data_IF_669613229756
#
_entry.id   IF_669613229756
#
_cell.length_a   1.000
_cell.length_b   1.000
_cell.length_c   1.000
_cell.angle_alpha   90.00
_cell.angle_beta   90.00
_cell.angle_gamma   90.00
#
_symmetry.space_group_name_H-M   'P 1'
#
loop_
_entity.id
_entity.type
_entity.pdbx_description
1 polymer ?
#
# COMPACT_ATOMS: atom_id res chain seq x y z
N UNK A 1 -2.17 85.14 21.03
CA UNK A 1 -0.83 85.30 20.47
C UNK A 1 -0.91 84.27 19.39
N UNK A 2 -1.20 84.41 18.08
CA UNK A 2 -0.83 84.82 16.93
C UNK A 2 -0.14 84.52 16.05
N UNK A 3 -0.34 84.02 14.69
CA UNK A 3 0.07 83.95 13.50
C UNK A 3 0.80 82.73 13.55
N UNK A 4 0.43 82.52 11.77
CA UNK A 4 0.04 83.24 11.03
C UNK A 4 0.12 82.10 9.88
N UNK A 5 -0.48 82.07 9.15
CA UNK A 5 -1.38 81.91 7.50
C UNK A 5 -0.07 82.28 6.85
N UNK A 6 0.34 81.10 5.51
CA UNK A 6 0.80 81.67 4.14
C UNK A 6 0.51 80.71 3.25
N UNK A 7 -0.43 81.19 2.21
CA UNK A 7 -0.60 80.36 1.31
C UNK A 7 0.85 80.53 0.39
N UNK A 8 0.29 79.38 -0.67
CA UNK A 8 1.04 79.66 -2.20
C UNK A 8 0.58 78.80 -2.71
N UNK A 9 0.08 79.14 -3.79
CA UNK A 9 -0.32 78.96 -5.32
C UNK A 9 0.03 78.11 -6.16
N UNK A 10 -1.42 77.82 -6.73
CA UNK A 10 -1.42 76.59 -8.02
C UNK A 10 -0.05 77.02 -9.22
N UNK A 11 -0.07 76.03 -9.64
CA UNK A 11 0.94 76.05 -11.43
C UNK A 11 0.78 74.81 -11.79
N UNK A 12 0.65 74.44 -13.43
CA UNK A 12 -0.33 74.01 -13.89
C UNK A 12 0.09 72.79 -14.60
N UNK A 13 -0.76 72.19 -15.05
CA UNK A 13 -0.93 70.88 -15.54
C UNK A 13 0.02 70.04 -16.63
N UNK A 14 0.71 69.25 -16.42
CA UNK A 14 1.50 68.46 -17.31
C UNK A 14 0.67 67.04 -17.28
N UNK A 15 0.00 66.65 -18.88
CA UNK A 15 -0.64 65.25 -19.03
C UNK A 15 1.06 64.88 -19.67
N UNK A 16 0.87 63.44 -18.90
CA UNK A 16 1.51 62.55 -18.76
C UNK A 16 0.66 61.00 -19.13
N UNK A 17 0.82 60.82 -20.25
CA UNK A 17 0.39 59.04 -21.19
C UNK A 17 0.37 57.99 -19.88
N UNK A 18 -0.49 57.95 -20.08
CA UNK A 18 -0.97 56.45 -19.22
C UNK A 18 -0.71 55.18 -19.82
N UNK A 19 0.66 54.71 -19.78
CA UNK A 19 0.55 53.00 -19.93
C UNK A 19 0.65 51.88 -19.58
N UNK A 20 -0.86 52.14 -19.54
CA UNK A 20 -1.35 50.53 -19.06
C UNK A 20 -0.84 49.40 -19.19
N UNK A 21 0.36 49.00 -18.68
CA UNK A 21 1.06 47.48 -18.32
C UNK A 21 -0.13 46.60 -17.94
N UNK A 22 -0.87 45.99 -18.47
CA UNK A 22 -1.36 44.57 -18.19
C UNK A 22 -0.51 43.53 -17.59
N UNK A 23 -0.36 43.28 -16.59
CA UNK A 23 0.27 42.45 -15.86
C UNK A 23 -0.41 41.21 -16.20
N UNK A 24 0.72 40.71 -17.32
CA UNK A 24 0.74 39.50 -17.86
C UNK A 24 0.57 38.61 -16.32
N UNK A 25 -0.66 38.11 -16.26
CA UNK A 25 -0.49 36.94 -15.13
C UNK A 25 0.50 35.71 -15.86
N UNK A 26 1.20 35.62 -15.00
CA UNK A 26 1.90 33.93 -14.73
C UNK A 26 1.11 33.07 -15.69
N UNK A 27 1.06 32.47 -16.58
CA UNK A 27 0.81 31.20 -16.84
C UNK A 27 1.56 30.25 -16.07
N UNK A 28 0.62 29.63 -14.86
CA UNK A 28 1.35 28.79 -13.83
C UNK A 28 1.26 27.73 -14.98
N UNK A 29 2.42 27.28 -15.80
CA UNK A 29 2.74 25.97 -16.35
C UNK A 29 1.87 24.77 -15.66
N UNK A 30 1.28 24.09 -15.37
CA UNK A 30 1.08 22.96 -15.16
C UNK A 30 1.62 21.82 -15.69
N UNK A 31 2.67 21.10 -15.31
CA UNK A 31 3.23 20.14 -16.47
C UNK A 31 2.36 18.95 -16.51
N UNK A 32 1.95 18.09 -17.64
CA UNK A 32 1.29 17.33 -17.87
C UNK A 32 1.61 16.32 -16.47
N UNK A 33 0.59 15.93 -15.75
CA UNK A 33 0.90 14.92 -14.76
C UNK A 33 1.56 13.29 -15.53
N UNK A 34 2.41 13.09 -15.20
CA UNK A 34 3.29 11.41 -16.27
C UNK A 34 2.02 10.89 -15.55
N UNK A 35 1.00 10.54 -16.37
CA UNK A 35 -0.11 8.92 -15.93
C UNK A 35 1.02 8.02 -15.10
N UNK A 36 2.58 7.39 -14.95
CA UNK A 36 3.12 6.67 -14.16
C UNK A 36 3.52 7.27 -13.03
N UNK A 37 3.48 8.30 -12.67
CA UNK A 37 3.91 8.67 -11.26
C UNK A 37 2.80 8.69 -10.06
N UNK A 38 1.29 8.75 -10.64
CA UNK A 38 0.51 8.05 -9.44
C UNK A 38 0.29 6.75 -9.29
N UNK A 39 0.50 5.69 -10.19
CA UNK A 39 1.42 4.64 -10.00
C UNK A 39 2.35 4.17 -8.82
N UNK A 40 3.06 5.42 -8.62
CA UNK A 40 4.37 5.38 -7.52
C UNK A 40 3.71 5.58 -6.38
N UNK A 41 2.64 6.57 -6.26
CA UNK A 41 2.06 7.27 -4.68
C UNK A 41 0.67 6.51 -4.16
N UNK A 42 0.96 6.42 -2.17
CA UNK A 42 -0.19 5.81 -1.98
C UNK A 42 -1.58 6.88 -2.64
N UNK A 43 -3.01 6.24 -2.73
CA UNK A 43 -3.95 7.03 -3.63
C UNK A 43 -5.00 6.33 -2.48
N UNK A 44 -6.23 7.48 -1.91
CA UNK A 44 -7.65 6.55 -1.87
C UNK A 44 -7.88 5.63 -3.06
N UNK A 45 -8.67 5.07 -2.00
CA UNK A 45 -9.06 3.37 -3.48
C UNK A 45 -8.27 2.64 -3.63
N UNK A 46 -6.79 2.90 -3.31
CA UNK A 46 -5.69 1.96 -3.20
C UNK A 46 -6.24 0.32 -2.77
N UNK A 47 -5.69 -0.58 -2.92
CA UNK A 47 -5.88 -2.23 -2.43
C UNK A 47 -4.38 -2.78 -2.45
N UNK A 48 -4.01 -3.29 -1.60
CA UNK A 48 -2.14 -3.44 -1.38
C UNK A 48 -2.42 -4.61 -0.21
N UNK A 49 -0.73 -4.49 0.14
CA UNK A 49 -0.08 -5.50 1.29
C UNK A 49 0.83 -4.44 1.80
N UNK A 50 0.98 -4.01 3.29
CA UNK A 50 1.97 -3.66 3.78
C UNK A 50 2.92 -4.76 3.91
N UNK A 51 4.02 -4.70 3.65
CA UNK A 51 5.49 -5.41 4.16
C UNK A 51 6.48 -4.75 5.42
N UNK A 52 6.50 -5.02 6.36
CA UNK A 52 7.90 -4.55 7.36
C UNK A 52 9.06 -5.39 6.85
N UNK A 53 10.29 -5.02 7.01
CA UNK A 53 11.56 -5.37 6.49
C UNK A 53 13.10 -5.26 7.42
N UNK A 54 13.77 -5.53 7.64
CA UNK A 54 14.74 -5.23 8.35
C UNK A 54 15.42 -4.21 7.74
N UNK A 55 16.22 -3.40 8.47
CA UNK A 55 16.40 -1.98 8.40
C UNK A 55 17.45 -1.95 7.36
N UNK A 56 17.60 -0.92 6.07
CA UNK A 56 18.54 -0.65 5.16
C UNK A 56 18.65 -1.71 4.87
N UNK A 57 17.26 -2.43 4.07
CA UNK A 57 17.23 -3.62 3.45
C UNK A 57 15.63 -3.55 2.53
N UNK A 58 15.64 -2.19 2.12
CA UNK A 58 13.95 -2.07 1.39
C UNK A 58 13.74 -2.47 -0.09
N UNK A 59 15.47 -2.20 -0.50
CA UNK A 59 15.46 -2.57 -2.01
C UNK A 59 15.29 -4.13 -2.17
N UNK A 60 16.12 -4.69 -1.57
CA UNK A 60 16.36 -6.11 -1.66
C UNK A 60 15.04 -6.87 -0.98
N UNK A 61 14.50 -6.47 0.20
CA UNK A 61 12.89 -6.87 -0.11
C UNK A 61 11.87 -6.57 -0.90
N UNK A 62 11.63 -5.58 -1.54
CA UNK A 62 11.28 -5.35 -2.56
C UNK A 62 11.55 -6.27 -3.51
N UNK A 63 12.66 -6.69 -3.88
CA UNK A 63 12.81 -7.92 -4.95
C UNK A 63 12.50 -9.22 -4.48
N UNK A 64 12.62 -9.58 -3.30
CA UNK A 64 12.28 -10.89 -2.70
C UNK A 64 10.70 -10.66 -2.25
N UNK A 65 9.93 -9.82 -2.19
CA UNK A 65 8.47 -9.19 -2.44
C UNK A 65 7.76 -9.54 -3.67
N UNK A 66 8.55 -9.13 -4.45
CA UNK A 66 8.29 -9.23 -6.03
C UNK A 66 8.18 -10.60 -6.69
N UNK A 67 9.34 -11.53 -6.32
CA UNK A 67 9.52 -12.69 -6.68
C UNK A 67 8.47 -13.49 -5.91
N UNK A 68 8.24 -13.50 -4.44
CA UNK A 68 7.53 -14.05 -3.79
C UNK A 68 5.83 -14.17 -4.43
N UNK A 69 5.16 -12.65 -4.33
CA UNK A 69 4.03 -12.24 -4.34
C UNK A 69 3.58 -13.16 -6.30
N UNK A 70 4.48 -13.06 -7.45
CA UNK A 70 4.61 -13.48 -8.43
C UNK A 70 4.65 -14.84 -8.60
N UNK A 71 5.34 -15.76 -7.69
CA UNK A 71 5.06 -17.29 -7.77
C UNK A 71 3.49 -17.45 -7.54
N UNK A 72 3.46 -16.56 -6.07
CA UNK A 72 1.73 -17.36 -6.01
C UNK A 72 0.90 -16.65 -6.08
N UNK A 73 0.88 -15.92 -7.35
CA UNK A 73 -0.06 -15.30 -8.31
C UNK A 73 -0.27 -16.41 -9.56
N UNK A 74 1.29 -16.73 -9.54
CA UNK A 74 0.95 -18.20 -10.61
C UNK A 74 0.71 -18.98 -10.04
N UNK A 75 0.57 -19.40 -8.91
CA UNK A 75 0.60 -20.95 -8.12
C UNK A 75 -1.04 -20.45 -8.04
N UNK A 76 -1.72 -19.27 -7.10
CA UNK A 76 -2.87 -19.13 -6.62
C UNK A 76 -4.08 -19.38 -7.88
N UNK A 77 -3.73 -18.09 -9.13
CA UNK A 77 -4.51 -17.92 -10.10
C UNK A 77 -4.09 -17.56 -11.05
N UNK A 78 -3.13 -18.81 -11.49
CA UNK A 78 -2.29 -18.77 -13.22
C UNK A 78 -1.94 -17.59 -13.70
N UNK A 79 -1.40 -16.92 -13.09
CA UNK A 79 -1.02 -15.62 -13.76
C UNK A 79 0.12 -15.79 -14.06
N UNK A 80 0.58 -16.42 -15.06
CA UNK A 80 2.23 -16.55 -15.55
C UNK A 80 2.22 -14.81 -16.30
N UNK A 81 3.98 -14.29 -15.24
CA UNK A 81 4.41 -13.00 -15.91
C UNK A 81 4.61 -13.60 -17.81
N UNK A 82 4.74 -12.54 -18.52
CA UNK A 82 5.23 -12.62 -19.53
C UNK A 82 7.05 -12.50 -19.74
N UNK A 83 7.04 -11.94 -18.93
CA UNK A 83 8.91 -11.94 -18.27
C UNK A 83 9.47 -12.60 -17.27
N UNK A 84 9.36 -13.87 -18.56
CA UNK A 84 10.36 -14.74 -17.96
C UNK A 84 11.69 -14.76 -19.32
N UNK A 85 11.92 -12.99 -19.76
CA UNK A 85 12.79 -13.21 -20.85
C UNK A 85 13.41 -11.88 -20.64
N UNK A 86 14.70 -11.49 -19.84
CA UNK A 86 15.19 -10.55 -19.39
C UNK A 86 16.25 -10.99 -18.60
N UNK A 87 17.04 -12.02 -18.27
CA UNK A 87 18.36 -11.82 -17.74
C UNK A 87 19.62 -11.48 -18.81
N UNK A 88 19.99 -10.25 -18.71
CA UNK A 88 21.15 -10.12 -19.73
C UNK A 88 22.67 -11.26 -19.88
N UNK A 89 21.82 -11.74 -20.49
CA UNK A 89 23.91 -12.72 -21.07
C UNK A 89 24.11 -11.76 -22.72
N UNK A 90 25.20 -11.15 -22.31
CA UNK A 90 25.88 -10.26 -23.55
C UNK A 90 26.41 -11.15 -24.09
N UNK A 91 25.80 -11.19 -25.33
CA UNK A 91 26.49 -12.21 -26.37
C UNK A 91 25.91 -10.87 -28.12
N UNK A 92 27.36 -10.27 -27.96
CA UNK A 92 27.56 -9.92 -29.40
C UNK A 92 27.51 -11.01 -30.30
N UNK A 93 26.53 -10.71 -31.55
CA UNK A 93 27.04 -11.08 -32.61
C UNK A 93 25.40 -10.54 -33.63
N UNK A 94 25.78 -9.85 -34.83
CA UNK A 94 25.56 -9.72 -36.04
C UNK A 94 24.05 -9.30 -36.84
N UNK A 95 24.09 -8.07 -37.21
CA UNK A 95 23.59 -7.97 -38.31
C UNK A 95 22.08 -8.38 -38.14
N UNK A 96 20.54 -8.15 -37.94
CA UNK A 96 19.58 -8.43 -37.91
C UNK A 96 18.90 -7.07 -37.95
N UNK A 97 18.15 -7.13 -38.67
CA UNK A 97 16.76 -6.08 -38.96
C UNK A 97 16.33 -5.11 -38.37
N UNK A 98 16.81 -4.26 -38.14
CA UNK A 98 16.87 -3.37 -36.89
C UNK A 98 14.92 -2.73 -36.87
N UNK A 99 14.34 -2.49 -37.72
CA UNK A 99 13.30 -2.55 -37.83
C UNK A 99 12.15 -3.51 -37.06
N UNK A 100 12.38 -4.90 -37.17
CA UNK A 100 11.90 -6.34 -36.83
C UNK A 100 12.38 -6.46 -35.24
N UNK A 101 13.84 -5.80 -34.89
CA UNK A 101 14.18 -5.44 -33.36
C UNK A 101 13.40 -4.55 -32.72
N UNK A 102 13.07 -3.74 -33.31
CA UNK A 102 12.48 -2.43 -32.72
C UNK A 102 11.12 -2.86 -32.87
N UNK A 103 10.39 -3.01 -33.75
CA UNK A 103 9.15 -3.86 -33.68
C UNK A 103 8.64 -5.09 -32.49
N UNK A 104 9.89 -5.54 -32.15
CA UNK A 104 9.90 -6.82 -31.28
C UNK A 104 10.77 -6.70 -30.13
N UNK A 105 10.71 -5.44 -29.79
CA UNK A 105 10.90 -4.69 -28.22
C UNK A 105 9.83 -3.73 -28.19
N UNK A 106 8.56 -2.99 -29.10
CA UNK A 106 7.89 -2.79 -28.99
C UNK A 106 6.65 -3.50 -28.66
N UNK A 107 6.66 -4.50 -29.35
CA UNK A 107 5.74 -5.53 -28.95
C UNK A 107 5.77 -6.51 -27.35
N UNK A 108 7.12 -6.37 -27.33
CA UNK A 108 7.65 -6.89 -25.66
C UNK A 108 7.26 -6.12 -25.11
N UNK A 109 7.49 -5.10 -24.89
CA UNK A 109 6.95 -3.75 -24.46
C UNK A 109 5.64 -3.61 -24.40
N UNK A 110 4.54 -4.12 -25.01
CA UNK A 110 2.84 -3.55 -25.46
C UNK A 110 2.72 -5.19 -24.78
N UNK A 111 3.55 -5.99 -24.51
CA UNK A 111 2.71 -7.47 -24.12
C UNK A 111 2.98 -7.68 -22.52
N UNK A 112 4.68 -6.95 -22.01
CA UNK A 112 4.76 -6.23 -20.96
C UNK A 112 4.14 -5.36 -20.15
N UNK A 113 3.01 -4.83 -20.61
CA UNK A 113 2.19 -3.58 -20.32
C UNK A 113 0.94 -4.71 -20.42
N UNK A 114 1.26 -6.14 -20.20
CA UNK A 114 -0.21 -6.69 -18.87
C UNK A 114 0.35 -6.52 -17.90
N UNK A 115 0.04 -5.29 -17.12
CA UNK A 115 0.28 -4.53 -16.07
C UNK A 115 0.57 -5.79 -15.07
N UNK A 116 1.93 -6.15 -14.22
CA UNK A 116 1.74 -6.94 -12.96
C UNK A 116 0.99 -6.81 -12.01
N UNK A 117 -0.17 -7.24 -11.47
CA UNK A 117 -0.52 -7.28 -10.26
C UNK A 117 0.16 -6.71 -9.14
N UNK A 118 0.70 -6.65 -9.29
CA UNK A 118 1.77 -5.83 -8.61
C UNK A 118 2.59 -4.83 -8.52
N UNK A 119 2.32 -3.26 -8.39
CA UNK A 119 3.04 -2.34 -7.77
C UNK A 119 3.46 -1.90 -6.65
N UNK A 120 5.14 -1.85 -6.65
CA UNK A 120 5.69 -1.52 -5.42
C UNK A 120 5.07 0.34 -5.19
N UNK A 121 5.14 0.43 -4.35
CA UNK A 121 5.14 2.05 -3.94
C UNK A 121 6.26 2.50 -3.33
N UNK A 122 6.91 3.70 -3.29
CA UNK A 122 7.97 3.86 -2.77
C UNK A 122 7.74 5.10 -1.44
N UNK A 123 8.18 4.38 -0.06
CA UNK A 123 7.53 5.06 0.75
C UNK A 123 8.67 6.09 1.55
N UNK A 124 9.04 7.28 2.35
CA UNK A 124 9.27 7.93 2.86
C UNK A 124 9.77 7.63 4.40
N UNK A 125 9.47 6.03 4.74
CA UNK A 125 9.64 5.62 5.83
C UNK A 125 10.60 4.02 5.77
N UNK A 126 11.50 4.26 6.84
CA UNK A 126 12.65 2.87 6.64
C UNK A 126 11.54 1.99 7.09
N UNK A 127 11.86 0.77 6.50
CA UNK A 127 11.59 -0.58 7.51
C UNK A 127 9.99 -0.85 6.88
N UNK A 128 9.63 -0.11 5.76
CA UNK A 128 7.95 -0.32 5.47
C UNK A 128 8.14 0.27 4.11
N UNK A 129 7.48 -1.04 3.57
CA UNK A 129 6.66 -1.63 1.83
C UNK A 129 5.23 -1.21 1.85
N UNK A 130 5.23 -0.67 0.32
CA UNK A 130 3.38 -1.23 -0.07
C UNK A 130 3.44 -1.40 -1.21
N UNK A 131 2.98 -2.65 -1.68
CA UNK A 131 2.62 -3.27 -3.00
C UNK A 131 1.01 -2.74 -2.98
N UNK A 132 0.65 -2.27 -4.33
CA UNK A 132 -0.76 -2.40 -4.51
C UNK A 132 -0.73 -3.42 -5.10
N UNK A 133 -2.14 -4.03 -5.16
CA UNK A 133 -2.64 -5.32 -6.25
C UNK A 133 -3.66 -4.85 -6.65
N UNK A 134 -3.96 -5.67 -7.67
CA UNK A 134 -5.50 -5.81 -8.95
C UNK A 134 -5.92 -6.83 -8.89
N UNK A 135 -7.36 -6.49 -9.44
CA UNK A 135 -7.65 -8.03 -9.42
C UNK A 135 -7.36 -9.03 -10.50
N UNK A 136 -7.06 -10.34 -10.49
CA UNK A 136 -7.57 -11.21 -9.42
C UNK A 136 -7.04 -11.30 -7.56
N UNK A 137 -6.09 -10.62 -7.55
CA UNK A 137 -5.47 -10.78 -6.05
C UNK A 137 -6.33 -10.05 -5.14
N UNK A 138 -6.78 -10.78 -4.21
CA UNK A 138 -7.28 -10.20 -3.26
C UNK A 138 -6.59 -10.54 -1.62
N UNK A 139 -6.03 -9.07 -1.42
CA UNK A 139 -4.78 -9.08 -0.48
C UNK A 139 -5.01 -10.01 0.92
N UNK A 140 -6.45 -10.24 1.38
CA UNK A 140 -6.61 -11.54 2.36
C UNK A 140 -6.29 -12.72 2.50
N UNK A 141 -7.01 -13.02 1.65
CA UNK A 141 -6.78 -14.76 1.34
C UNK A 141 -5.52 -14.93 0.69
N UNK A 142 -4.61 -13.73 0.13
CA UNK A 142 -3.17 -14.15 -0.95
C UNK A 142 -2.01 -14.27 0.28
N UNK A 143 -2.47 -13.28 1.27
CA UNK A 143 -1.66 -13.12 2.59
C UNK A 143 -1.44 -14.44 3.22
N UNK A 144 -3.05 -14.76 3.38
CA UNK A 144 -3.03 -15.92 4.60
C UNK A 144 -2.66 -17.39 3.55
N UNK A 145 -2.81 -17.44 2.44
CA UNK A 145 -1.87 -18.66 1.83
C UNK A 145 -0.91 -18.48 2.07
N UNK A 146 -0.15 -17.38 1.49
CA UNK A 146 2.16 -16.88 1.52
C UNK A 146 1.90 -17.51 3.04
N UNK A 147 1.04 -16.91 4.32
CA UNK A 147 1.54 -17.10 5.54
C UNK A 147 1.45 -18.86 6.11
N UNK A 148 0.21 -19.59 5.54
CA UNK A 148 -0.06 -20.86 5.67
C UNK A 148 0.91 -21.89 5.38
N UNK A 149 1.17 -21.85 4.28
CA UNK A 149 2.18 -22.49 3.80
C UNK A 149 3.92 -22.35 3.96
N UNK A 150 4.08 -20.75 4.27
CA UNK A 150 5.12 -20.72 5.23
C UNK A 150 4.98 -21.32 6.99
N UNK A 151 4.08 -21.66 7.01
CA UNK A 151 3.99 -22.32 8.94
C UNK A 151 3.84 -23.69 8.21
N UNK A 152 3.43 -24.35 7.25
CA UNK A 152 3.16 -26.23 7.25
C UNK A 152 4.66 -26.47 6.44
N UNK A 153 5.79 -25.28 6.22
CA UNK A 153 6.85 -25.47 5.82
C UNK A 153 6.89 -26.40 4.04
N UNK A 154 6.13 -26.21 3.60
CA UNK A 154 5.68 -26.67 2.02
C UNK A 154 6.77 -25.84 1.40
N UNK A 155 7.15 -24.56 1.45
CA UNK A 155 8.25 -23.72 1.10
C UNK A 155 9.21 -23.27 1.50
N UNK A 156 10.64 -23.50 1.02
CA UNK A 156 11.99 -23.03 1.89
C UNK A 156 11.69 -21.33 1.91
N UNK A 157 12.58 -20.87 2.89
CA UNK A 157 12.66 -19.62 3.19
C UNK A 157 12.72 -19.00 1.82
N UNK A 158 12.64 -18.51 1.43
CA UNK A 158 12.36 -17.56 0.36
C UNK A 158 12.84 -16.03 0.85
N UNK A 159 12.39 -14.93 1.59
CA UNK A 159 12.27 -14.02 2.07
C UNK A 159 13.50 -13.82 3.39
N UNK A 160 14.21 -13.43 2.84
CA UNK A 160 15.62 -13.30 4.18
C UNK A 160 15.29 -11.74 5.02
N UNK A 161 14.99 -10.52 4.48
CA UNK A 161 14.81 -9.39 5.19
C UNK A 161 13.42 -9.14 5.28
N UNK A 162 12.05 -9.35 4.56
CA UNK A 162 10.74 -9.40 4.89
C UNK A 162 10.43 -10.08 6.20
N UNK A 163 9.97 -9.02 6.82
CA UNK A 163 9.15 -9.91 8.11
C UNK A 163 7.89 -9.99 8.36
N UNK A 164 6.70 -8.81 8.07
CA UNK A 164 5.49 -9.32 8.12
C UNK A 164 4.55 -8.67 6.96
N UNK A 165 3.88 -9.29 6.87
CA UNK A 165 2.51 -9.00 5.80
C UNK A 165 1.23 -8.17 6.48
N UNK A 166 0.65 -7.23 6.10
CA UNK A 166 -0.66 -6.75 6.54
C UNK A 166 -1.14 -6.56 5.67
N UNK A 167 -2.49 -7.00 4.56
CA UNK A 167 -3.18 -7.03 3.79
C UNK A 167 -4.42 -5.65 4.31
N UNK A 168 -4.78 -4.92 3.22
CA UNK A 168 -5.32 -4.01 3.02
C UNK A 168 -6.48 -4.04 1.78
N UNK A 169 -7.79 -4.20 2.15
CA UNK A 169 -8.82 -4.63 0.99
C UNK A 169 -9.60 -2.93 0.99
N UNK A 170 -9.40 -2.04 1.27
CA UNK A 170 -9.76 -1.09 1.27
C UNK A 170 -8.73 0.49 1.85
N UNK A 171 -8.46 1.46 1.15
CA UNK A 171 -7.69 2.37 1.68
C UNK A 171 -8.82 4.30 1.17
N UNK A 172 -8.51 5.13 2.07
CA UNK A 172 -9.23 5.96 2.18
C UNK A 172 -7.82 7.54 2.54
N UNK A 173 -8.44 8.34 2.63
CA UNK A 173 -7.42 9.50 3.44
C UNK A 173 -7.75 9.55 4.79
N UNK A 174 -6.69 9.89 5.71
CA UNK A 174 -6.44 9.83 7.08
C UNK A 174 -7.26 10.84 7.36
N UNK A 175 -9.12 10.83 7.96
CA UNK A 175 -10.09 11.73 7.77
C UNK A 175 -11.13 10.81 8.49
N UNK A 176 -12.05 11.69 9.85
CA UNK A 176 -13.01 11.05 10.20
C UNK A 176 -13.96 10.52 9.33
N UNK A 177 -14.01 11.66 8.35
CA UNK A 177 -15.09 10.89 7.29
C UNK A 177 -14.34 9.71 6.49
N UNK A 178 -13.20 9.08 5.91
CA UNK A 178 -12.68 8.37 5.39
C UNK A 178 -12.29 7.24 6.19
N UNK A 179 -12.34 7.41 7.21
CA UNK A 179 -12.47 6.07 8.31
C UNK A 179 -13.87 5.80 8.43
N UNK A 180 -14.77 6.34 8.66
CA UNK A 180 -16.14 5.97 8.75
C UNK A 180 -16.43 5.09 7.25
N UNK A 181 -16.30 5.73 6.07
CA UNK A 181 -16.42 5.44 4.86
C UNK A 181 -15.57 4.18 4.54
N UNK A 182 -14.69 3.68 5.00
CA UNK A 182 -13.75 2.82 4.63
C UNK A 182 -14.12 2.16 5.81
N UNK A 183 -14.84 2.02 7.07
CA UNK A 183 -15.20 1.10 8.22
C UNK A 183 -16.42 0.22 7.19
N UNK A 184 -17.53 1.01 7.02
CA UNK A 184 -18.56 0.86 6.43
C UNK A 184 -18.48 -0.36 5.24
N UNK A 185 -17.43 0.13 4.54
CA UNK A 185 -17.53 -0.45 3.20
C UNK A 185 -16.77 -1.89 3.61
N UNK A 186 -15.55 -1.99 4.54
CA UNK A 186 -14.82 -3.28 4.67
C UNK A 186 -15.43 -4.14 5.68
N UNK A 187 -16.42 -3.43 7.10
CA UNK A 187 -17.06 -4.28 7.58
C UNK A 187 -18.55 -4.85 7.21
N UNK A 188 -18.99 -4.31 6.25
CA UNK A 188 -20.77 -4.62 5.50
C UNK A 188 -20.19 -6.06 5.28
N UNK A 189 -19.38 -6.89 4.92
CA UNK A 189 -19.55 -8.13 4.22
C UNK A 189 -19.41 -8.98 5.19
N UNK A 190 -18.93 -8.70 6.56
CA UNK A 190 -18.38 -9.24 7.46
C UNK A 190 -19.51 -9.04 8.89
N UNK A 191 -19.89 -8.35 9.23
CA UNK A 191 -20.87 -7.93 10.70
C UNK A 191 -22.45 -7.53 10.25
N UNK A 192 -22.87 -7.09 8.76
CA UNK A 192 -24.05 -6.87 8.70
C UNK A 192 -24.85 -7.78 7.80
N UNK A 193 -24.55 -8.93 7.44
CA UNK A 193 -25.57 -9.75 6.44
C UNK A 193 -26.56 -10.42 7.94
N UNK A 194 -27.48 -11.12 7.14
CA UNK A 194 -28.42 -11.81 8.12
C UNK A 194 -28.12 -12.91 8.86
N UNK A 195 -27.10 -13.70 8.25
CA UNK A 195 -26.35 -14.86 9.15
C UNK A 195 -25.20 -14.43 10.05
N UNK A 196 -24.57 -13.17 10.68
CA UNK A 196 -23.50 -13.09 10.52
C UNK A 196 -24.03 -12.02 12.39
N UNK A 197 -24.69 -12.08 12.93
CA UNK A 197 -24.93 -11.82 14.15
C UNK A 197 -24.36 -12.41 15.63
N UNK A 198 -23.95 -12.08 16.71
CA UNK A 198 -23.35 -12.81 17.37
C UNK A 198 -21.83 -12.60 17.21
N UNK A 199 -20.92 -12.37 16.09
CA UNK A 199 -19.34 -12.80 16.20
C UNK A 199 -18.88 -11.70 17.41
N UNK A 200 -17.58 -12.40 17.75
CA UNK A 200 -17.04 -12.11 18.08
C UNK A 200 -15.62 -11.06 17.87
N UNK A 201 -15.44 -10.00 17.94
CA UNK A 201 -13.99 -9.28 17.30
C UNK A 201 -12.65 -9.13 17.88
N UNK A 202 -12.12 -8.48 17.76
CA UNK A 202 -11.18 -7.16 17.85
C UNK A 202 -10.48 -6.33 17.24
N UNK A 203 -10.09 -5.40 17.78
CA UNK A 203 -9.61 -4.36 16.56
C UNK A 203 -7.83 -4.01 16.63
N UNK A 204 -7.27 -3.86 16.06
CA UNK A 204 -5.85 -3.40 16.09
C UNK A 204 -5.24 -2.40 15.35
N UNK A 205 -5.11 -1.81 15.86
CA UNK A 205 -4.56 -0.25 14.95
C UNK A 205 -2.97 -0.01 15.22
N UNK A 206 -2.69 0.39 13.60
CA UNK A 206 -1.13 0.74 13.67
C UNK A 206 -1.59 2.41 13.18
N UNK A 207 -0.36 3.07 13.64
CA UNK A 207 -0.99 4.74 13.26
C UNK A 207 0.91 4.76 13.27
N UNK A 208 1.27 5.55 11.63
CA UNK A 208 2.45 5.82 11.37
C UNK A 208 2.43 7.14 11.14
N UNK A 209 3.62 8.19 11.95
CA UNK A 209 3.26 9.35 10.58
C UNK A 209 2.46 10.16 10.53
N UNK A 210 1.33 10.12 11.95
CA UNK A 210 0.18 11.03 11.50
C UNK A 210 -0.63 11.54 13.14
N UNK A 211 -0.50 12.20 13.18
CA UNK A 211 -0.79 13.01 14.61
C UNK A 211 -1.92 13.47 14.85
N UNK A 212 -2.91 13.39 13.86
CA UNK A 212 -4.67 13.81 14.16
C UNK A 212 -5.11 12.60 14.55
N UNK A 213 -5.21 11.55 13.88
CA UNK A 213 -5.77 10.28 15.18
C UNK A 213 -5.04 9.46 16.26
N UNK A 214 -5.60 9.26 17.46
CA UNK A 214 -5.16 8.24 18.68
C UNK A 214 -5.58 6.93 18.29
N UNK A 215 -5.21 5.87 18.62
CA UNK A 215 -5.41 4.27 18.76
C UNK A 215 -7.27 4.48 19.34
N UNK A 216 -7.22 4.98 20.59
CA UNK A 216 -8.78 5.32 21.18
C UNK A 216 -9.84 5.71 19.96
N UNK A 217 -9.58 6.93 19.59
CA UNK A 217 -10.10 7.50 18.70
C UNK A 217 -10.34 6.24 17.55
N UNK A 218 -9.74 5.87 16.63
CA UNK A 218 -9.99 4.83 16.00
C UNK A 218 -11.16 3.53 16.19
N UNK A 219 -10.30 2.94 17.21
CA UNK A 219 -11.02 1.97 18.06
C UNK A 219 -12.61 2.03 17.97
N UNK A 220 -13.02 3.63 19.00
CA UNK A 220 -14.42 4.16 18.63
C UNK A 220 -14.98 3.99 17.79
N UNK A 221 -14.63 4.65 16.49
CA UNK A 221 -14.88 4.92 15.62
C UNK A 221 -15.39 3.61 14.75
N UNK A 222 -14.59 2.66 14.39
CA UNK A 222 -14.72 1.39 14.37
C UNK A 222 -15.20 0.37 14.85
N UNK A 223 -15.35 0.55 16.35
CA UNK A 223 -16.24 -0.80 17.02
C UNK A 223 -18.10 0.00 17.09
N UNK A 224 -17.83 1.51 16.36
CA UNK A 224 -19.15 2.34 16.27
C UNK A 224 -19.89 1.41 14.87
N UNK A 225 -18.98 1.51 13.54
CA UNK A 225 -19.19 0.81 12.29
C UNK A 225 -19.69 -0.13 12.70
N UNK A 226 -19.12 -1.49 13.48
CA UNK A 226 -19.15 -2.74 13.47
C UNK A 226 -20.91 -2.89 14.28
N UNK A 227 -21.14 -2.09 15.03
CA UNK A 227 -22.47 -2.07 15.28
C UNK A 227 -22.71 -3.08 16.55
N UNK A 228 -24.26 -3.20 16.90
CA UNK A 228 -25.06 -3.65 17.81
C UNK A 228 -25.26 -5.05 17.36
N UNK A 229 -25.01 -5.71 18.75
CA UNK A 229 -24.89 -7.43 18.09
C UNK A 229 -23.84 -8.52 18.15
N UNK A 230 -22.82 -7.84 18.12
CA UNK A 230 -21.45 -8.23 18.29
C UNK A 230 -20.17 -8.02 20.00
N UNK A 231 -19.38 -8.87 19.94
CA UNK A 231 -18.75 -8.60 20.95
C UNK A 231 -17.70 -8.74 21.00
N UNK A 232 -16.81 -7.46 21.48
CA UNK A 232 -14.85 -7.60 21.94
C UNK A 232 -14.62 -8.44 22.65
N UNK A 233 -13.87 -9.41 22.12
CA UNK A 233 -13.06 -10.09 22.62
C UNK A 233 -11.81 -10.14 21.84
N UNK A 234 -10.49 -9.79 23.37
CA UNK A 234 -9.36 -9.44 22.43
C UNK A 234 -8.30 -10.93 22.44
N UNK A 235 -9.00 -11.53 23.22
CA UNK A 235 -8.10 -13.43 22.94
C UNK A 235 -8.55 -14.15 22.05
N UNK A 236 -10.29 -14.11 21.95
CA UNK A 236 -11.18 -15.49 21.48
C UNK A 236 -11.81 -14.80 20.52
N UNK A 237 -11.38 -14.03 19.64
CA UNK A 237 -12.31 -13.38 18.62
C UNK A 237 -12.52 -14.05 17.24
N UNK A 238 -13.55 -14.18 16.76
CA UNK A 238 -13.71 -14.90 15.71
C UNK A 238 -12.90 -13.72 14.34
N UNK A 239 -13.25 -12.62 14.41
CA UNK A 239 -12.64 -11.48 13.37
C UNK A 239 -11.60 -10.63 13.68
N UNK A 240 -10.62 -10.33 13.59
CA UNK A 240 -9.69 -9.26 13.67
C UNK A 240 -10.04 -8.37 12.36
N UNK A 241 -10.48 -6.70 13.35
CA UNK A 241 -10.14 -5.86 12.04
C UNK A 241 -8.79 -5.00 12.10
N UNK A 242 -7.83 -5.13 11.25
CA UNK A 242 -6.73 -4.24 10.79
C UNK A 242 -6.67 -2.93 10.52
N UNK A 243 -6.13 -1.84 11.24
CA UNK A 243 -6.63 -0.59 10.49
C UNK A 243 -4.97 -0.03 11.00
N UNK A 244 -4.43 0.07 9.66
CA UNK A 244 -3.24 1.06 9.63
C UNK A 244 -3.46 2.31 8.54
N UNK A 245 -2.58 3.41 9.40
CA UNK A 245 -2.83 4.75 9.54
C UNK A 245 -1.59 5.21 9.05
N UNK A 246 -1.43 5.71 7.52
CA UNK A 246 0.17 6.26 7.40
C UNK A 246 0.08 7.65 6.83
N UNK A 247 0.95 8.34 7.40
CA UNK A 247 0.43 10.00 7.12
C UNK A 247 -0.65 10.13 6.78
N UNK A 248 -0.87 10.53 5.67
CA UNK A 248 -2.90 11.30 5.40
C UNK A 248 -3.70 9.98 4.84
N UNK A 249 -3.12 8.68 4.24
CA UNK A 249 -4.14 7.64 4.27
C UNK A 249 -4.02 6.69 4.86
N UNK A 250 -5.46 6.57 5.31
CA UNK A 250 -6.08 5.05 6.17
C UNK A 250 -6.39 3.82 5.31
N UNK A 251 -6.12 2.83 5.32
CA UNK A 251 -6.82 1.38 5.04
C UNK A 251 -6.68 0.35 6.41
N UNK A 252 -7.96 -0.67 5.59
CA UNK A 252 -8.58 -1.72 6.39
C UNK A 252 -8.57 -2.82 5.79
N UNK A 253 -9.02 -3.94 6.72
CA UNK A 253 -9.15 -5.13 6.16
C UNK A 253 -9.59 -6.07 7.56
N UNK A 254 -10.51 -6.84 7.03
CA UNK A 254 -10.80 -8.38 8.40
C UNK A 254 -10.07 -9.46 7.96
N UNK A 255 -9.71 -10.18 9.09
CA UNK A 255 -8.68 -11.50 8.77
C UNK A 255 -9.02 -12.47 10.11
N UNK A 256 -9.16 -13.60 10.12
CA UNK A 256 -9.75 -14.80 10.63
C UNK A 256 -9.25 -14.61 11.86
N UNK A 257 -9.67 -15.36 12.46
CA UNK A 257 -8.93 -15.78 14.26
C UNK A 257 -7.62 -16.47 14.11
N UNK A 258 -7.12 -17.14 12.89
CA UNK A 258 -5.84 -17.98 12.63
C UNK A 258 -5.15 -16.45 12.68
N UNK A 259 -5.13 -15.55 12.69
CA UNK A 259 -3.83 -14.59 12.56
C UNK A 259 -3.18 -14.61 13.65
N UNK A 260 -3.10 -14.89 14.90
CA UNK A 260 -2.58 -15.24 15.97
C UNK A 260 -1.57 -16.42 15.71
N UNK A 261 -2.55 -17.43 15.12
CA UNK A 261 -1.72 -18.27 14.87
C UNK A 261 -0.49 -18.65 14.29
N UNK A 262 -1.06 -17.65 12.70
CA UNK A 262 0.20 -17.57 11.95
C UNK A 262 1.20 -16.18 12.29
N UNK A 263 1.18 -16.46 13.36
CA UNK A 263 2.60 -15.48 14.26
C UNK A 263 2.23 -13.72 13.32
N UNK A 264 0.90 -13.30 13.29
CA UNK A 264 0.57 -12.09 12.64
C UNK A 264 0.94 -11.81 11.72
N UNK A 265 1.17 -12.87 10.60
CA UNK A 265 1.24 -12.86 9.12
C UNK A 265 3.06 -12.34 9.44
N UNK A 266 4.25 -13.03 10.50
CA UNK A 266 5.79 -12.72 10.38
C UNK A 266 5.96 -13.76 9.61
N UNK A 267 6.61 -13.76 8.32
CA UNK A 267 6.99 -14.84 7.65
C UNK A 267 8.70 -15.17 8.25
N UNK A 268 9.46 -14.73 8.98
CA UNK A 268 10.09 -14.83 9.85
C UNK A 268 9.97 -15.72 10.77
N UNK A 269 8.99 -15.70 11.35
CA UNK A 269 8.67 -16.38 12.46
C UNK A 269 7.90 -17.82 12.31
N UNK A 270 7.25 -17.72 11.40
CA UNK A 270 6.37 -18.71 10.53
C UNK A 270 8.14 -19.61 10.30
N UNK A 271 8.72 -19.44 9.27
CA UNK A 271 9.79 -20.60 8.86
C UNK A 271 10.70 -20.63 9.77
N UNK A 272 10.68 -20.05 10.56
CA UNK A 272 11.84 -20.39 12.05
C UNK A 272 10.92 -21.57 12.43
N UNK A 273 10.45 -21.27 12.67
CA UNK A 273 9.57 -22.13 13.56
C UNK A 273 9.26 -23.78 12.77
N UNK A 274 8.71 -23.37 11.45
CA UNK A 274 8.60 -24.45 11.06
C UNK A 274 10.19 -25.41 10.59
N UNK A 275 11.06 -24.68 10.38
CA UNK A 275 12.71 -24.99 10.68
C UNK A 275 12.92 -25.73 11.87
N UNK A 276 12.60 -25.83 13.26
CA UNK A 276 12.72 -25.47 14.51
C UNK A 276 11.69 -27.36 14.90
N UNK A 277 10.75 -27.61 14.03
CA UNK A 277 9.55 -28.86 14.21
C UNK A 277 10.62 -29.69 13.10
N UNK A 278 11.36 -28.98 12.28
CA UNK A 278 11.90 -30.47 11.20
C UNK A 278 13.15 -31.01 11.79
N UNK A 279 13.75 -30.17 12.70
CA UNK A 279 14.69 -30.48 13.39
C UNK A 279 14.78 -31.37 14.34
N UNK A 280 13.68 -31.39 15.47
CA UNK A 280 13.27 -32.06 16.19
C UNK A 280 12.85 -33.75 15.85
N UNK A 281 12.00 -33.80 14.91
CA UNK A 281 11.54 -34.80 14.44
C UNK A 281 12.80 -35.73 13.74
N UNK A 282 13.95 -35.33 13.39
CA UNK A 282 14.71 -35.59 13.30
C UNK A 282 15.98 -36.79 14.31
N UNK A 283 15.97 -35.95 15.11
CA UNK A 283 16.83 -36.56 16.43
C UNK A 283 15.57 -37.47 17.23
N UNK A 284 14.58 -37.64 17.32
CA UNK A 284 13.86 -38.36 18.02
C UNK A 284 13.65 -39.85 16.91
N UNK A 285 13.68 -39.80 15.24
CA UNK A 285 14.20 -40.98 14.42
C UNK A 285 15.89 -41.48 14.29
N UNK A 286 16.73 -41.40 15.42
CA UNK A 286 17.76 -41.70 15.07
C UNK A 286 18.31 -42.44 16.49
#
# INVERSE_FOLDING_TARGET
MDSGSKKRKAGPEERSNGNNKRAKGKKQWSMPRKEGAEARSLQPGDVGIWATCAMKKEGKSVAELRDLFQDYATKVYGLTNPEGAADDGDSDEDGGDIEAEIQKEIDGIRKAAVESPFTSVKLDTQCLLFFKTREPVEPVSFVQKICQDAADGVEQKRCRFVKRLTPITAMDKATDRGLEDVAKQVLAPHFHGPDQAGKKFAIRTSIRNNKEFTRDKVIKTVAAAVGRGHKVDLSGYDLLILVEIYQNILGMSVVGSDFEKLKRYNLEELHDAAGGEAVDNKEEAS
#
